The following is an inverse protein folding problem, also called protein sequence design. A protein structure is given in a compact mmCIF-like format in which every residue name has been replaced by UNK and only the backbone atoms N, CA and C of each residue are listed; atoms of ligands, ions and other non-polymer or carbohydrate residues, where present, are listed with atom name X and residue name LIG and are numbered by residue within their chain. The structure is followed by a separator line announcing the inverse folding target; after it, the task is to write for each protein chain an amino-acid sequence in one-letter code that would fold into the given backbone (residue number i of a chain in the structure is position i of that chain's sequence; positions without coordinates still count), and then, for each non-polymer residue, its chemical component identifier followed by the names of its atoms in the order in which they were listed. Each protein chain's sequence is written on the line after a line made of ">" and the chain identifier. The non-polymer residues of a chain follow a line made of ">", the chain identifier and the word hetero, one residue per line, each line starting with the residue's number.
data_IF_991660992390
#
_entry.id   IF_991660992390
#
_cell.length_a   1.000
_cell.length_b   1.000
_cell.length_c   1.000
_cell.angle_alpha   90.00
_cell.angle_beta   90.00
_cell.angle_gamma   90.00
#
_symmetry.space_group_name_H-M   'P 1'
#
loop_
_entity.id
_entity.type
_entity.pdbx_description
1 polymer ?
#
# COMPACT_ATOMS: atom_id res chain seq x y z
N UNK A 1 15.64 -0.64 -11.33
CA UNK A 1 15.58 0.91 -11.54
C UNK A 1 16.46 0.95 -10.15
N UNK A 2 17.15 2.12 -10.52
CA UNK A 2 18.62 2.55 -9.33
C UNK A 2 17.88 2.82 -8.42
N UNK A 3 18.00 2.42 -6.94
CA UNK A 3 17.50 3.53 -5.94
C UNK A 3 18.92 4.40 -5.53
N UNK A 4 19.00 5.67 -5.08
CA UNK A 4 20.16 6.44 -4.70
C UNK A 4 20.63 5.71 -3.30
N UNK A 5 21.48 5.77 -3.30
CA UNK A 5 22.69 5.43 -2.34
C UNK A 5 22.26 5.50 -0.66
N UNK A 6 21.96 4.76 0.22
CA UNK A 6 21.69 5.20 1.22
C UNK A 6 22.86 6.58 2.22
N UNK A 7 24.25 7.09 0.95
CA UNK A 7 24.32 8.29 1.73
C UNK A 7 23.77 9.75 0.92
N UNK A 8 23.20 9.66 -0.29
CA UNK A 8 22.28 10.21 -1.21
C UNK A 8 20.99 10.50 -0.56
N UNK A 9 20.72 9.79 0.12
CA UNK A 9 19.17 9.91 0.16
C UNK A 9 19.24 11.05 1.89
N UNK A 10 20.79 11.15 2.37
CA UNK A 10 20.82 12.10 3.95
C UNK A 10 20.86 13.49 3.03
N UNK A 11 21.17 14.09 1.69
CA UNK A 11 21.31 15.14 1.56
C UNK A 11 20.35 16.12 1.63
N UNK A 12 19.41 15.87 1.22
CA UNK A 12 17.87 16.91 0.80
C UNK A 12 16.39 16.52 1.31
N UNK A 13 15.73 17.01 2.00
CA UNK A 13 14.01 17.21 2.55
C UNK A 13 13.01 17.22 1.20
N UNK A 14 13.34 17.93 0.48
CA UNK A 14 12.86 18.52 -0.59
C UNK A 14 11.79 17.19 -1.40
N UNK A 15 10.89 17.42 -1.93
CA UNK A 15 9.74 16.22 -2.79
C UNK A 15 10.59 15.86 -3.68
N UNK A 16 11.70 16.53 -4.09
CA UNK A 16 12.14 15.92 -5.38
C UNK A 16 13.86 15.51 -5.06
N UNK A 17 13.97 15.22 -3.55
CA UNK A 17 15.06 14.78 -2.82
C UNK A 17 15.36 13.16 -3.23
N UNK A 18 16.43 12.39 -3.28
CA UNK A 18 16.77 11.68 -3.41
C UNK A 18 15.97 10.68 -2.77
N UNK A 19 15.83 11.08 -1.13
CA UNK A 19 15.21 10.43 -0.38
C UNK A 19 13.32 10.56 -0.59
N UNK A 20 12.82 11.24 -1.20
CA UNK A 20 11.59 11.41 -1.33
C UNK A 20 11.42 10.08 -2.85
N UNK A 21 12.55 10.42 -3.58
CA UNK A 21 12.54 9.37 -4.70
C UNK A 21 12.31 7.67 -4.08
N UNK A 22 13.26 7.69 -3.31
CA UNK A 22 13.39 6.08 -3.03
C UNK A 22 12.06 6.12 -2.03
N UNK A 23 11.77 6.68 -1.29
CA UNK A 23 10.05 6.57 -0.77
C UNK A 23 8.98 6.30 -1.44
N UNK A 24 8.97 7.26 -2.43
CA UNK A 24 7.82 7.20 -3.34
C UNK A 24 7.88 5.99 -4.14
N UNK A 25 9.14 5.33 -4.59
CA UNK A 25 9.38 4.17 -5.30
C UNK A 25 9.06 2.79 -4.50
N UNK A 26 9.20 3.44 -3.11
CA UNK A 26 8.62 1.80 -2.55
C UNK A 26 7.37 1.78 -1.63
N UNK A 27 6.94 2.93 -1.04
CA UNK A 27 5.66 2.67 0.08
C UNK A 27 4.34 3.83 -1.12
N UNK A 28 5.29 3.91 -2.38
CA UNK A 28 3.50 4.01 -3.26
C UNK A 28 3.75 6.23 -3.04
N UNK A 29 3.79 6.85 -4.36
CA UNK A 29 3.99 8.29 -4.18
C UNK A 29 2.58 8.93 -3.31
N UNK A 30 2.50 9.74 -2.47
CA UNK A 30 1.45 10.72 -2.06
C UNK A 30 1.80 12.09 -1.46
N UNK A 31 0.80 13.35 -1.51
CA UNK A 31 1.40 14.36 -1.16
C UNK A 31 1.36 14.06 0.50
N UNK A 32 0.79 13.49 1.60
CA UNK A 32 1.74 12.71 2.40
C UNK A 32 2.58 12.32 3.14
N UNK A 33 2.92 11.21 1.77
CA UNK A 33 4.48 10.78 1.81
C UNK A 33 5.24 11.60 1.89
N UNK A 34 5.13 12.82 0.68
CA UNK A 34 6.53 13.70 0.38
C UNK A 34 6.16 14.89 1.04
N UNK A 35 5.50 15.20 1.79
CA UNK A 35 5.11 16.70 2.07
C UNK A 35 5.21 16.73 3.93
N UNK A 36 4.68 14.91 4.33
CA UNK A 36 4.88 14.94 5.90
C UNK A 36 6.21 14.06 6.38
N UNK A 37 6.06 12.81 5.62
CA UNK A 37 6.94 11.54 5.79
C UNK A 37 8.24 12.29 5.27
N UNK A 38 8.70 12.31 4.41
CA UNK A 38 9.74 12.78 3.67
C UNK A 38 11.11 13.74 4.61
N UNK A 39 10.05 15.33 5.15
CA UNK A 39 10.77 16.09 6.21
C UNK A 39 10.78 15.43 7.21
N UNK A 40 10.08 14.89 7.99
CA UNK A 40 10.21 13.62 9.17
C UNK A 40 11.47 12.78 9.35
N UNK A 41 11.24 11.47 8.31
CA UNK A 41 12.33 10.99 8.20
C UNK A 41 14.13 11.34 7.85
N UNK A 42 13.93 12.74 7.09
CA UNK A 42 14.78 13.46 7.09
C UNK A 42 15.73 13.90 8.07
N UNK A 43 14.71 14.28 9.19
CA UNK A 43 15.19 15.04 10.25
C UNK A 43 15.81 14.04 11.48
N UNK A 44 14.90 12.88 11.32
CA UNK A 44 15.90 11.70 11.67
C UNK A 44 16.96 11.32 11.85
N UNK A 45 17.52 11.25 10.32
CA UNK A 45 18.37 10.46 9.59
C UNK A 45 19.68 11.48 10.30
N UNK A 46 19.30 13.03 10.08
CA UNK A 46 20.57 14.09 10.50
C UNK A 46 20.84 13.46 11.66
N UNK A 47 20.17 13.23 12.80
CA UNK A 47 19.84 13.21 14.03
C UNK A 47 20.62 12.06 14.17
N UNK A 48 21.10 10.84 13.61
CA UNK A 48 21.55 9.92 14.34
C UNK A 48 21.78 9.47 12.80
N UNK A 49 23.07 9.60 12.51
CA UNK A 49 24.02 9.37 11.49
C UNK A 49 24.15 7.39 11.51
N UNK A 50 23.82 6.99 12.72
CA UNK A 50 24.03 5.20 12.52
C UNK A 50 22.30 4.43 12.41
N UNK A 51 21.35 5.00 12.10
CA UNK A 51 20.24 4.29 12.23
C UNK A 51 19.57 3.69 10.78
N UNK A 52 20.57 3.89 10.09
CA UNK A 52 20.31 3.24 8.62
C UNK A 52 20.86 3.15 7.97
N UNK A 53 21.68 1.90 7.50
CA UNK A 53 22.27 0.97 7.01
C UNK A 53 22.27 0.22 6.09
N UNK A 54 20.83 -0.08 5.65
CA UNK A 54 20.09 -0.72 4.46
C UNK A 54 18.55 -0.34 4.35
N UNK A 55 17.86 -0.42 3.01
CA UNK A 55 16.90 0.37 2.69
C UNK A 55 15.45 -0.69 3.27
N UNK A 56 16.01 -1.62 3.96
CA UNK A 56 15.09 -2.29 4.65
C UNK A 56 14.79 -1.85 6.34
N UNK A 57 15.96 -0.87 6.88
CA UNK A 57 15.66 -0.14 7.79
C UNK A 57 15.09 1.28 7.61
N UNK A 58 15.13 1.59 6.85
CA UNK A 58 14.97 2.64 6.23
C UNK A 58 13.00 2.63 5.81
N UNK A 59 13.07 1.56 5.40
CA UNK A 59 11.05 1.44 5.23
C UNK A 59 10.83 0.84 6.58
N UNK A 60 11.44 -0.07 7.90
CA UNK A 60 11.19 -0.24 9.40
C UNK A 60 10.93 1.29 10.37
N UNK A 61 12.12 2.19 9.54
CA UNK A 61 11.82 3.42 9.86
C UNK A 61 11.07 4.53 9.44
N UNK A 62 10.07 4.16 8.26
CA UNK A 62 9.32 4.81 7.85
C UNK A 62 7.76 4.21 8.50
N UNK A 63 7.58 2.96 8.65
CA UNK A 63 6.84 2.39 8.95
C UNK A 63 6.28 2.87 10.50
N UNK A 64 7.38 2.92 11.54
CA UNK A 64 7.61 3.32 12.89
C UNK A 64 7.24 4.42 12.81
N UNK A 65 7.82 5.69 11.89
CA UNK A 65 7.44 6.98 12.15
C UNK A 65 5.53 7.12 11.83
N UNK A 66 4.85 6.44 10.86
CA UNK A 66 3.69 6.60 10.56
C UNK A 66 3.14 5.87 11.86
N UNK A 67 3.01 5.01 12.60
CA UNK A 67 2.53 4.75 13.68
C UNK A 67 2.76 5.54 14.71
N UNK A 68 3.54 6.61 14.60
CA UNK A 68 3.26 7.57 15.12
C UNK A 68 2.57 8.79 15.09
N UNK A 69 1.33 8.97 14.36
CA UNK A 69 0.51 9.55 14.17
C UNK A 69 -0.45 9.55 14.12
N UNK A 70 -1.28 10.85 14.08
CA UNK A 70 -2.79 10.78 14.24
C UNK A 70 -3.49 9.84 13.49
N UNK A 71 -4.63 9.08 13.57
CA UNK A 71 -5.34 8.33 12.83
C UNK A 71 -5.70 8.84 11.29
N UNK A 72 -6.36 10.22 11.33
CA UNK A 72 -6.21 10.54 10.53
C UNK A 72 -5.35 10.37 9.03
N UNK A 73 -4.44 11.19 9.45
CA UNK A 73 -3.04 11.45 8.80
C UNK A 73 -2.15 9.65 8.27
N UNK A 74 -2.75 8.57 9.52
CA UNK A 74 -2.34 7.38 9.18
C UNK A 74 -3.24 7.07 7.76
N UNK A 75 -4.56 6.96 7.87
CA UNK A 75 -5.82 7.22 7.07
C UNK A 75 -5.49 7.33 5.50
N UNK A 76 -4.82 8.59 5.33
CA UNK A 76 -4.35 9.47 4.62
C UNK A 76 -3.50 8.75 4.09
N UNK A 77 -2.38 8.00 4.37
CA UNK A 77 -0.91 7.75 3.79
C UNK A 77 -1.39 6.63 3.28
N UNK A 78 -2.25 5.33 3.34
CA UNK A 78 -2.81 4.17 3.16
C UNK A 78 -3.54 4.33 1.93
N UNK A 79 -4.10 5.91 2.18
CA UNK A 79 -5.30 6.19 0.89
C UNK A 79 -4.37 6.57 -0.83
N UNK A 80 -3.27 6.65 -0.14
CA UNK A 80 -2.10 7.20 -1.52
C UNK A 80 -1.71 5.53 -2.23
N UNK A 81 -2.35 4.60 -1.67
CA UNK A 81 -2.04 3.06 -2.34
C UNK A 81 -2.91 3.02 -3.66
N UNK A 82 -3.28 2.35 -4.65
CA UNK A 82 -4.33 1.85 -5.67
C UNK A 82 -4.95 1.02 -5.04
N UNK A 83 -5.79 0.42 -5.66
CA UNK A 83 -7.09 -0.10 -4.88
C UNK A 83 -6.50 -1.65 -5.84
N UNK A 84 -6.63 -2.95 -5.09
CA UNK A 84 -6.37 -3.96 -5.86
C UNK A 84 -7.07 -4.24 -7.06
N UNK A 85 -6.76 -4.70 -7.98
CA UNK A 85 -8.06 -4.61 -9.49
C UNK A 85 -7.58 -3.15 -10.23
N UNK A 86 -7.40 -1.94 -9.49
CA UNK A 86 -6.85 -1.04 -10.42
C UNK A 86 -6.27 -0.71 -11.17
N UNK A 87 -6.44 -0.78 -12.96
CA UNK A 87 -5.48 -0.86 -13.88
C UNK A 87 -4.79 0.54 -14.55
N UNK A 88 -5.23 1.46 -14.02
CA UNK A 88 -4.98 3.30 -14.39
C UNK A 88 -4.16 3.43 -13.75
N UNK A 89 -3.60 5.18 -13.78
CA UNK A 89 -2.34 5.40 -13.07
C UNK A 89 -1.87 4.97 -12.07
N UNK A 90 -1.39 3.57 -12.19
CA UNK A 90 -0.44 2.60 -11.07
C UNK A 90 0.64 3.20 -11.50
N UNK A 91 1.65 3.45 -10.30
CA UNK A 91 3.38 3.33 -10.60
C UNK A 91 4.07 1.89 -11.25
N UNK A 92 4.77 1.78 -11.45
CA UNK A 92 5.91 1.07 -12.20
C UNK A 92 5.46 -0.19 -11.38
N UNK A 93 5.70 0.40 -9.87
CA UNK A 93 6.06 -1.15 -9.06
C UNK A 93 4.48 -1.56 -8.33
N UNK A 94 3.27 -0.83 -8.75
CA UNK A 94 2.26 -1.35 -8.44
C UNK A 94 1.33 -1.87 -9.83
N UNK A 95 1.60 -1.84 -10.81
CA UNK A 95 1.15 -2.21 -11.98
C UNK A 95 2.06 -3.50 -12.30
N UNK A 96 3.58 -3.91 -11.52
CA UNK A 96 3.71 -5.39 -11.57
C UNK A 96 3.34 -6.07 -10.78
N UNK A 97 3.05 -5.76 -9.13
CA UNK A 97 2.67 -6.38 -8.23
C UNK A 97 0.94 -6.89 -8.96
N UNK A 98 0.17 -5.81 -9.32
CA UNK A 98 -0.88 -6.41 -9.95
C UNK A 98 -1.17 -7.41 -10.98
N UNK A 99 0.45 -7.63 -11.84
CA UNK A 99 0.14 -8.09 -12.86
C UNK A 99 -0.62 -7.46 -14.27
N UNK A 100 -0.37 -6.18 -14.50
CA UNK A 100 -0.73 -5.06 -15.35
C UNK A 100 0.75 -4.87 -16.16
N UNK A 101 1.51 -5.89 -15.72
CA UNK A 101 2.89 -5.43 -16.87
C UNK A 101 2.56 -6.49 -17.66
N UNK A 102 2.46 -6.87 -18.67
CA UNK A 102 2.37 -7.92 -20.01
C UNK A 102 3.69 -8.39 -20.27
N UNK A 103 4.45 -8.15 -19.62
CA UNK A 103 6.38 -8.45 -20.35
C UNK A 103 6.35 -9.97 -19.93
N UNK A 104 5.35 -11.06 -19.69
CA UNK A 104 5.41 -12.27 -19.82
C UNK A 104 4.88 -12.32 -21.05
N UNK A 105 5.10 -13.42 -22.24
CA UNK A 105 4.36 -13.81 -22.92
C UNK A 105 3.12 -15.10 -22.91
N UNK A 106 3.05 -14.76 -21.45
CA UNK A 106 2.43 -16.24 -21.19
C UNK A 106 1.01 -15.67 -19.79
N UNK A 107 1.56 -14.27 -19.47
CA UNK A 107 0.31 -13.60 -18.62
C UNK A 107 -0.69 -13.34 -19.23
N UNK A 108 -1.78 -14.14 -18.81
CA UNK A 108 -3.34 -14.19 -19.23
C UNK A 108 -3.67 -12.87 -18.32
N UNK A 109 -4.45 -11.77 -19.26
CA UNK A 109 -4.83 -10.75 -18.94
C UNK A 109 -6.27 -11.42 -18.11
N UNK A 110 -6.06 -10.43 -16.39
CA UNK A 110 -7.54 -10.78 -15.60
C UNK A 110 -8.64 -10.72 -15.93
N UNK A 111 -9.57 -11.78 -16.04
CA UNK A 111 -10.92 -11.33 -16.21
C UNK A 111 -11.40 -10.45 -16.45
N UNK A 112 -12.52 -10.08 -16.73
CA UNK A 112 -13.19 -8.97 -16.20
C UNK A 112 -14.20 -9.16 -15.24
N UNK A 113 -14.64 -10.26 -15.12
CA UNK A 113 -15.90 -10.46 -13.50
C UNK A 113 -14.83 -10.35 -12.54
N UNK A 114 -13.52 -11.13 -12.69
CA UNK A 114 -12.65 -10.82 -11.38
C UNK A 114 -11.97 -9.09 -10.87
N UNK A 115 -11.95 -8.41 -12.24
CA UNK A 115 -11.87 -7.31 -11.91
C UNK A 115 -13.01 -6.23 -11.27
N UNK A 116 -14.35 -6.75 -12.22
CA UNK A 116 -15.46 -6.22 -11.60
C UNK A 116 -15.80 -6.37 -9.82
N UNK A 117 -15.34 -8.21 -9.54
CA UNK A 117 -15.93 -8.32 -8.30
C UNK A 117 -14.98 -7.64 -7.73
N UNK A 118 -13.34 -7.40 -7.68
CA UNK A 118 -12.64 -6.93 -6.56
C UNK A 118 -13.02 -5.13 -6.89
N UNK A 119 -13.79 -4.60 -7.76
CA UNK A 119 -14.74 -3.48 -7.85
C UNK A 119 -15.20 -3.10 -6.54
N UNK A 120 -16.35 -4.06 -6.34
CA UNK A 120 -17.11 -4.24 -5.83
C UNK A 120 -17.28 -4.40 -4.19
N UNK A 121 -15.75 -5.30 -4.43
CA UNK A 121 -15.70 -5.42 -3.02
C UNK A 121 -14.77 -4.13 -2.40
N UNK A 122 -13.83 -3.85 -3.23
CA UNK A 122 -13.72 -2.64 -2.26
C UNK A 122 -14.17 -1.45 -2.18
N UNK A 123 -15.40 -1.49 -3.23
CA UNK A 123 -16.29 -0.30 -2.44
C UNK A 123 -17.29 -1.26 -1.42
N UNK A 124 -17.42 -2.34 -1.45
CA UNK A 124 -18.14 -2.55 0.20
C UNK A 124 -17.29 -2.55 1.33
N UNK A 125 -15.78 -2.38 1.34
CA UNK A 125 -14.61 -2.51 2.20
C UNK A 125 -14.92 -0.96 2.43
N UNK A 126 -14.87 -0.05 1.70
CA UNK A 126 -15.02 1.18 1.76
C UNK A 126 -15.76 1.40 2.70
N UNK A 127 -17.52 0.93 2.36
CA UNK A 127 -17.92 1.45 3.40
C UNK A 127 -18.05 0.74 4.91
N UNK A 128 -17.88 -0.37 5.03
CA UNK A 128 -17.77 -1.17 6.13
C UNK A 128 -16.73 -0.43 6.96
N UNK A 129 -15.26 0.22 6.56
CA UNK A 129 -14.34 0.76 6.76
C UNK A 129 -14.04 2.40 6.53
N UNK A 130 -14.63 3.04 7.16
CA UNK A 130 -14.91 4.28 6.23
C UNK A 130 -13.74 5.14 6.23
N UNK A 131 -13.37 5.97 5.28
CA UNK A 131 -11.66 6.39 5.11
C UNK A 131 -10.48 5.03 5.09
N UNK A 132 -10.84 4.03 5.19
CA UNK A 132 -9.74 3.12 4.51
C UNK A 132 -10.11 2.88 3.33
N UNK A 133 -9.14 2.87 2.75
CA UNK A 133 -9.13 1.81 1.47
C UNK A 133 -7.88 0.02 1.50
N UNK A 134 -8.55 -0.73 1.16
CA UNK A 134 -8.14 -2.30 1.41
C UNK A 134 -7.15 -2.17 0.92
N UNK A 135 -5.65 -2.60 1.76
CA UNK A 135 -4.35 -2.57 1.66
C UNK A 135 -4.33 -4.30 1.91
N UNK A 136 -3.44 -4.73 0.82
CA UNK A 136 -3.00 -5.90 1.10
C UNK A 136 -1.84 -6.19 0.20
N UNK A 137 -0.95 -6.98 1.13
CA UNK A 137 0.51 -7.55 0.38
C UNK A 137 0.33 -8.99 -0.42
N UNK A 138 0.00 -8.95 -1.52
CA UNK A 138 -0.28 -10.26 -2.62
C UNK A 138 0.67 -11.45 -2.15
N UNK A 139 1.62 -10.88 -2.27
CA UNK A 139 2.90 -11.93 -2.16
C UNK A 139 3.12 -13.42 -2.75
N UNK A 140 2.59 -12.64 -3.97
CA UNK A 140 2.73 -13.92 -5.69
C UNK A 140 1.14 -14.27 -5.67
N UNK A 141 0.10 -13.85 -5.03
CA UNK A 141 -0.70 -14.42 -5.03
C UNK A 141 -1.80 -13.63 -6.47
N UNK A 142 -2.64 -14.19 -6.89
CA UNK A 142 -3.20 -13.98 -8.29
C UNK A 142 -4.40 -13.07 -7.66
N UNK A 143 -5.18 -11.94 -8.99
CA UNK A 143 -6.47 -11.05 -8.10
C UNK A 143 -7.43 -12.46 -7.63
N UNK A 144 -7.79 -13.59 -8.54
CA UNK A 144 -8.62 -14.66 -8.24
C UNK A 144 -8.43 -14.89 -6.45
N UNK A 145 -7.11 -15.34 -6.39
CA UNK A 145 -7.36 -15.37 -4.84
C UNK A 145 -7.23 -14.59 -3.61
N UNK A 146 -6.65 -12.85 -4.57
CA UNK A 146 -7.45 -11.91 -3.51
C UNK A 146 -8.80 -11.72 -3.44
N UNK A 147 -9.15 -11.96 -4.11
CA UNK A 147 -10.77 -12.08 -4.18
C UNK A 147 -11.15 -12.92 -2.92
N UNK A 148 -10.81 -14.03 -2.88
CA UNK A 148 -11.51 -15.15 -2.01
C UNK A 148 -10.84 -14.11 -0.69
N UNK A 149 -9.40 -14.17 -0.47
CA UNK A 149 -8.96 -13.28 0.30
C UNK A 149 -9.86 -12.30 1.17
N UNK A 150 -10.22 -11.05 0.28
CA UNK A 150 -11.34 -9.95 0.60
C UNK A 150 -12.35 -10.73 1.28
N UNK A 151 -13.02 -10.92 0.71
CA UNK A 151 -14.21 -12.22 1.23
C UNK A 151 -14.27 -12.60 2.53
N UNK A 152 -13.55 -13.17 2.76
CA UNK A 152 -13.10 -13.75 4.13
C UNK A 152 -12.19 -12.91 5.26
N UNK A 153 -12.00 -11.51 4.58
CA UNK A 153 -12.04 -10.35 5.62
C UNK A 153 -13.19 -9.38 5.97
N UNK A 154 -13.73 -9.63 5.02
CA UNK A 154 -15.11 -9.21 5.06
C UNK A 154 -16.07 -9.60 5.81
N UNK A 155 -15.84 -11.08 5.78
CA UNK A 155 -16.78 -12.15 6.39
C UNK A 155 -17.93 -12.73 5.02
N UNK A 156 -17.66 -12.55 4.33
CA UNK A 156 -18.92 -13.06 3.38
C UNK A 156 -18.54 -13.99 2.76
N UNK A 157 -19.48 -14.67 2.18
CA UNK A 157 -19.53 -16.11 1.44
C UNK A 157 -18.63 -16.11 0.36
N UNK A 158 -17.96 -16.79 -0.22
CA UNK A 158 -17.48 -16.69 -1.28
C UNK A 158 -18.71 -16.81 -2.56
N UNK A 159 -18.54 -15.70 -3.63
CA UNK A 159 -19.60 -15.68 -4.46
C UNK A 159 -18.88 -15.63 -5.89
N UNK A 160 -20.00 -16.55 -6.92
CA UNK A 160 -19.78 -16.25 -8.17
C UNK A 160 -20.58 -14.70 -9.02
N UNK A 161 -20.83 -14.30 -8.02
CA UNK A 161 -21.44 -12.74 -8.22
C UNK A 161 -20.73 -12.09 -8.30
N UNK A 162 -20.73 -10.89 -9.00
CA UNK A 162 -19.69 -9.54 -9.18
C UNK A 162 -20.35 -8.69 -8.14
N UNK A 163 -21.49 -8.69 -7.82
CA UNK A 163 -21.83 -7.43 -7.28
C UNK A 163 -22.74 -8.08 -5.58
N UNK A 164 -22.60 -9.31 -5.53
CA UNK A 164 -23.22 -9.65 -3.85
C UNK A 164 -22.33 -9.50 -2.48
N UNK A 165 -22.54 -10.00 -1.63
CA UNK A 165 -24.05 -8.96 -1.69
C UNK A 165 -23.88 -7.53 -1.71
N UNK A 166 -25.43 -6.65 -2.06
CA UNK A 166 -25.20 -5.70 -1.99
C UNK A 166 -24.43 -4.40 -1.50
N UNK A 167 -23.93 -3.50 -1.75
CA UNK A 167 -23.29 -2.36 -0.61
C UNK A 167 -24.06 -2.14 0.12
N UNK A 168 -25.43 -1.53 0.40
CA UNK A 168 -26.11 -1.61 1.04
C UNK A 168 -26.05 -2.35 2.46
N UNK A 169 -25.63 -3.51 2.53
CA UNK A 169 -25.43 -4.56 3.26
C UNK A 169 -24.23 -4.24 4.11
N UNK A 170 -23.22 -3.74 3.84
CA UNK A 170 -22.04 -3.49 4.30
C UNK A 170 -22.29 -2.45 6.00
N UNK A 171 -22.52 -3.00 6.68
CA UNK A 171 -22.75 -2.01 8.33
C UNK A 171 -21.21 -1.47 8.51
N UNK A 172 -21.11 -0.12 8.45
CA UNK A 172 -20.25 0.51 9.02
C UNK A 172 -19.60 0.30 10.30
N UNK A 173 -18.15 0.22 9.92
CA UNK A 173 -17.35 0.62 11.55
C UNK A 173 -17.60 1.68 12.07
N UNK A 174 -17.61 1.95 13.02
CA UNK A 174 -17.31 3.42 13.89
C UNK A 174 -15.86 3.87 13.58
N UNK A 175 -15.46 4.97 12.86
CA UNK A 175 -14.08 5.76 12.84
C UNK A 175 -13.73 5.55 14.41
N UNK A 176 -12.24 5.32 14.74
CA UNK A 176 -11.65 4.80 15.73
C UNK A 176 -12.27 4.25 16.63
N UNK A 177 -13.11 3.30 17.24
CA UNK A 177 -13.70 2.11 17.09
C UNK A 177 -12.17 1.05 17.38
N UNK A 178 -11.89 0.50 18.08
CA UNK A 178 -10.96 -0.85 18.10
C UNK A 178 -10.92 -1.41 17.18
N UNK A 179 -12.27 -2.05 16.35
CA UNK A 179 -12.31 -2.50 15.04
C UNK A 179 -11.23 -1.85 14.05
N UNK A 180 -11.72 -0.65 13.73
CA UNK A 180 -11.34 0.28 12.92
C UNK A 180 -9.96 0.76 12.80
N UNK A 181 -9.42 1.05 14.10
CA UNK A 181 -8.01 0.91 14.65
C UNK A 181 -7.26 -0.46 14.45
N UNK A 182 -7.86 -1.58 14.66
CA UNK A 182 -7.00 -2.62 14.02
C UNK A 182 -6.86 -2.90 12.41
N UNK A 183 -7.83 -2.26 11.78
CA UNK A 183 -7.86 -2.46 10.62
C UNK A 183 -6.51 -1.49 9.78
N UNK A 184 -6.89 -0.31 10.42
CA UNK A 184 -5.68 0.89 10.08
C UNK A 184 -4.58 0.42 10.37
N UNK A 185 -3.81 -0.18 11.49
CA UNK A 185 -3.02 -1.23 11.63
C UNK A 185 -2.20 -1.77 10.84
N UNK A 186 -3.24 -2.96 10.91
CA UNK A 186 -2.85 -3.92 9.19
C UNK A 186 -2.85 -3.29 8.55
N UNK A 187 -3.13 -2.71 8.06
CA UNK A 187 -3.26 -1.60 6.72
C UNK A 187 -2.11 -1.00 7.01
N UNK A 188 -1.82 -0.40 7.88
CA UNK A 188 -0.35 0.32 7.62
C UNK A 188 1.20 -0.83 7.61
N UNK A 189 1.17 -1.86 7.85
CA UNK A 189 1.75 -3.20 8.17
C UNK A 189 1.87 -3.51 6.61
N UNK A 190 0.76 -3.78 6.31
CA UNK A 190 0.38 -4.23 4.88
C UNK A 190 1.48 -3.73 4.10
N UNK A 191 1.77 -2.03 3.83
CA UNK A 191 2.39 -0.64 2.84
C UNK A 191 4.17 -1.36 3.28
N UNK A 192 4.30 -2.06 4.46
CA UNK A 192 5.21 -1.77 5.40
C UNK A 192 5.91 -3.13 4.39
N UNK A 193 5.50 -4.61 4.41
CA UNK A 193 5.49 -5.87 3.73
C UNK A 193 5.70 -5.45 2.43
N UNK A 194 4.64 -4.82 1.36
CA UNK A 194 4.48 -4.24 0.08
C UNK A 194 5.93 -3.81 -0.30
N UNK A 195 6.42 -2.28 0.49
CA UNK A 195 7.68 -2.09 0.21
C UNK A 195 8.79 -2.82 0.16
N UNK A 196 9.11 -3.73 1.14
CA UNK A 196 9.81 -4.79 1.56
C UNK A 196 9.79 -5.96 -0.03
N UNK A 197 8.78 -6.05 -0.53
CA UNK A 197 8.57 -6.65 -1.75
C UNK A 197 9.47 -6.31 -2.75
N UNK A 198 8.72 -5.00 -3.36
CA UNK A 198 9.38 -3.55 -3.53
C UNK A 198 10.90 -3.97 -4.28
N UNK A 199 11.52 -3.44 -2.82
CA UNK A 199 13.17 -3.71 -2.66
C UNK A 199 13.78 -5.08 -3.06
N UNK A 200 13.31 -6.05 -2.43
CA UNK A 200 13.58 -7.28 -3.17
C UNK A 200 13.41 -7.09 -4.54
N UNK A 201 12.17 -6.56 -5.65
CA UNK A 201 11.75 -6.83 -7.06
C UNK A 201 13.02 -5.49 -7.34
N UNK A 202 13.35 -4.75 -6.67
CA UNK A 202 14.07 -3.66 -7.21
C UNK A 202 15.80 -4.33 -7.89
N UNK A 203 16.49 -5.51 -6.73
CA UNK A 203 17.60 -5.88 -7.25
C UNK A 203 18.55 -5.23 -5.71
N UNK A 204 18.08 -4.96 -4.98
CA UNK A 204 19.56 -4.28 -4.30
C UNK A 204 19.15 -4.37 -3.13
N UNK A 205 20.03 -5.53 -2.25
CA UNK A 205 20.44 -5.84 -0.75
C UNK A 205 21.65 -5.45 -0.40
#
# INVERSE_FOLDING_TARGET
>A
MELPSLEAIRSSSSSESPLAFTLASLLEPSSVLLQTLVPQLYAKLQNSSSLVKSYTQLIDLAIEQVRTWDQNLQAQFISGHPRIGETKNLSRFSAKEQGANHRHPTATPTPPDILARLAHLNAYYERRYPKLVYIVFVNGRSREEIVLVLEDHLGLEHSLSMDEPPLDAAVPVEIESQKWLDELERAVEAVGLIAKSRLVASGVE
#
